data_IF_335957800318
#
_entry.id   IF_335957800318
#
_cell.length_a   1.000
_cell.length_b   1.000
_cell.length_c   1.000
_cell.angle_alpha   90.00
_cell.angle_beta   90.00
_cell.angle_gamma   90.00
#
_symmetry.space_group_name_H-M   'P 1'
#
loop_
_entity.id
_entity.type
_entity.pdbx_description
1 polymer ?
#
# COMPACT_ATOMS: atom_id res chain seq x y z
N UNK A 1 66.34 1.11 -41.97
CA UNK A 1 67.64 1.76 -41.62
C UNK A 1 67.21 2.09 -40.16
N UNK A 2 67.35 1.88 -39.10
CA UNK A 2 68.10 1.85 -37.72
C UNK A 2 67.86 3.49 -37.11
N UNK A 3 67.68 3.87 -36.08
CA UNK A 3 67.92 4.28 -34.86
C UNK A 3 68.03 6.19 -35.36
N UNK A 4 67.66 6.81 -33.85
CA UNK A 4 67.02 6.44 -32.12
C UNK A 4 66.96 7.76 -31.66
N UNK A 5 66.21 7.97 -30.56
CA UNK A 5 66.59 8.98 -29.73
C UNK A 5 65.20 10.15 -30.02
N UNK A 6 64.59 10.29 -28.89
CA UNK A 6 64.74 10.52 -27.27
C UNK A 6 63.93 10.23 -26.47
N UNK A 7 63.68 9.30 -25.34
CA UNK A 7 62.66 9.43 -24.71
C UNK A 7 62.94 10.35 -22.89
N UNK A 8 61.78 11.30 -23.05
CA UNK A 8 61.63 11.77 -21.48
C UNK A 8 60.61 11.02 -21.19
N UNK A 9 60.36 10.48 -19.75
CA UNK A 9 59.54 9.97 -19.12
C UNK A 9 59.10 10.95 -17.85
N UNK A 10 57.51 11.46 -18.39
CA UNK A 10 56.76 12.31 -16.98
C UNK A 10 56.36 11.16 -16.09
N UNK A 11 57.25 10.73 -15.10
CA UNK A 11 56.09 10.18 -14.25
C UNK A 11 55.31 11.36 -13.13
N UNK A 12 54.20 11.33 -13.34
CA UNK A 12 53.72 12.60 -12.15
C UNK A 12 52.13 11.98 -11.62
N UNK A 13 52.02 11.12 -10.62
CA UNK A 13 51.56 11.43 -9.70
C UNK A 13 49.69 10.86 -10.22
N UNK A 14 49.40 9.61 -10.20
CA UNK A 14 48.26 9.29 -9.86
C UNK A 14 47.66 9.07 -8.41
N UNK A 15 47.25 10.46 -7.95
CA UNK A 15 46.61 10.11 -6.65
C UNK A 15 45.05 9.85 -6.26
N UNK A 16 45.32 8.60 -6.36
CA UNK A 16 44.08 7.51 -6.17
C UNK A 16 43.58 7.75 -4.81
N UNK A 17 42.41 9.01 -4.92
CA UNK A 17 41.78 9.52 -3.95
C UNK A 17 40.93 8.14 -4.05
N UNK A 18 40.96 7.76 -2.52
CA UNK A 18 39.99 6.28 -2.13
C UNK A 18 38.82 6.95 -1.57
N UNK A 19 37.51 7.29 -2.45
CA UNK A 19 36.40 7.25 -1.42
C UNK A 19 35.93 6.62 -0.36
N UNK A 20 35.78 6.99 0.60
CA UNK A 20 35.55 5.65 2.00
C UNK A 20 34.12 6.09 1.69
N UNK A 21 33.29 4.92 1.95
CA UNK A 21 31.72 4.69 1.86
C UNK A 21 31.34 5.44 3.25
N UNK A 22 30.95 6.69 3.65
CA UNK A 22 30.01 7.24 4.54
C UNK A 22 28.88 6.15 4.66
N UNK A 23 29.13 5.24 6.02
CA UNK A 23 28.33 4.37 6.36
C UNK A 23 27.42 5.52 7.47
N UNK A 24 26.35 6.38 6.66
CA UNK A 24 25.20 6.84 7.58
C UNK A 24 24.65 5.83 8.73
N UNK A 25 25.25 5.87 10.28
CA UNK A 25 24.67 5.00 11.20
C UNK A 25 23.39 5.54 11.13
N UNK A 26 22.84 4.79 10.91
CA UNK A 26 21.38 4.92 11.30
C UNK A 26 20.98 4.65 13.01
N UNK A 27 20.09 5.39 13.48
CA UNK A 27 20.03 5.20 14.89
C UNK A 27 19.30 4.29 15.15
N UNK A 28 19.68 3.41 16.31
CA UNK A 28 19.36 2.27 16.83
C UNK A 28 17.89 2.78 17.84
N UNK A 29 17.24 1.49 17.86
CA UNK A 29 16.42 1.53 18.80
C UNK A 29 15.37 2.48 19.14
N UNK A 30 13.71 2.24 18.79
CA UNK A 30 12.82 2.52 19.59
C UNK A 30 12.79 0.57 19.49
N UNK A 31 12.17 0.83 21.05
CA UNK A 31 11.88 -0.87 21.28
C UNK A 31 10.48 -1.32 20.62
N UNK A 32 10.64 -2.94 20.44
CA UNK A 32 9.24 -3.26 20.28
C UNK A 32 9.01 -3.91 21.43
N UNK A 33 7.42 -2.75 20.94
CA UNK A 33 6.12 -2.91 21.95
C UNK A 33 5.56 -3.94 21.36
N UNK A 34 4.90 -5.30 22.48
CA UNK A 34 4.16 -6.00 21.47
C UNK A 34 3.65 -5.99 20.15
N UNK A 35 4.00 -5.90 18.84
CA UNK A 35 3.23 -6.03 17.94
C UNK A 35 2.06 -7.11 17.49
N UNK A 36 0.75 -6.70 17.54
CA UNK A 36 -0.15 -6.97 17.59
C UNK A 36 -0.04 -7.86 15.76
N UNK A 37 -0.30 -9.00 15.46
CA UNK A 37 -0.40 -9.37 14.46
C UNK A 37 -1.41 -7.85 13.43
N UNK A 38 -1.40 -7.85 12.36
CA UNK A 38 -2.19 -6.63 11.35
C UNK A 38 -1.51 -5.30 11.88
N UNK A 39 -0.18 -5.12 12.91
CA UNK A 39 0.01 -3.68 12.79
C UNK A 39 1.42 -2.75 12.66
N UNK A 40 2.14 -3.96 12.02
CA UNK A 40 4.00 -4.03 11.53
C UNK A 40 3.85 -3.38 10.74
N UNK A 41 3.32 -3.58 9.47
CA UNK A 41 3.55 -2.95 8.32
C UNK A 41 4.49 -3.75 7.85
N UNK A 42 4.75 -4.68 8.12
CA UNK A 42 5.42 -5.59 7.85
C UNK A 42 5.17 -6.92 7.22
N UNK A 43 3.61 -6.85 6.74
CA UNK A 43 3.11 -7.97 6.12
C UNK A 43 3.01 -7.95 4.96
N UNK A 44 4.89 -8.14 4.82
CA UNK A 44 5.10 -8.25 2.89
C UNK A 44 4.26 -9.38 2.47
N UNK A 45 3.37 -9.21 1.79
CA UNK A 45 2.69 -10.70 0.94
C UNK A 45 3.24 -12.06 1.67
N UNK A 46 2.15 -11.85 2.92
CA UNK A 46 2.46 -13.44 3.34
C UNK A 46 1.45 -14.08 2.68
N UNK A 47 2.22 -15.37 2.33
CA UNK A 47 1.38 -15.88 1.31
C UNK A 47 -0.43 -16.74 2.10
N UNK A 48 -0.54 -16.75 3.27
CA UNK A 48 -1.53 -17.16 4.38
C UNK A 48 -2.64 -15.81 4.00
N UNK A 49 -1.84 -14.34 4.70
CA UNK A 49 -2.75 -12.91 4.62
C UNK A 49 -3.21 -12.94 3.07
N UNK A 50 -1.70 -13.08 1.66
CA UNK A 50 -2.64 -12.66 0.68
C UNK A 50 -4.10 -13.37 0.47
N UNK A 51 -3.69 -14.88 0.40
CA UNK A 51 -4.92 -16.16 0.37
C UNK A 51 -6.45 -15.41 1.46
N UNK A 52 -6.20 -15.29 2.62
CA UNK A 52 -7.02 -14.77 3.46
C UNK A 52 -8.16 -13.91 2.81
N UNK A 53 -7.45 -12.62 2.37
CA UNK A 53 -7.92 -11.51 1.90
C UNK A 53 -8.78 -12.26 0.15
N UNK A 54 -8.00 -13.00 -0.22
CA UNK A 54 -8.74 -13.48 -1.59
C UNK A 54 -10.06 -14.18 -1.51
N UNK A 55 -10.15 -14.69 -0.68
CA UNK A 55 -11.08 -15.99 0.27
C UNK A 55 -12.36 -14.72 1.12
N UNK A 56 -11.79 -13.94 1.37
CA UNK A 56 -12.66 -13.01 1.86
C UNK A 56 -13.67 -12.18 0.45
N UNK A 57 -12.84 -11.88 0.04
CA UNK A 57 -13.20 -11.26 -1.52
C UNK A 57 -14.53 -12.01 -2.23
N UNK A 58 -13.85 -13.29 -2.30
CA UNK A 58 -14.48 -14.55 -2.70
C UNK A 58 -16.07 -14.85 -2.24
N UNK A 59 -15.53 -14.84 -0.89
CA UNK A 59 -17.19 -14.45 -0.07
C UNK A 59 -17.95 -13.81 -0.07
N UNK A 60 -17.74 -12.36 0.04
CA UNK A 60 -18.29 -11.14 -0.16
C UNK A 60 -19.01 -10.95 -1.34
N UNK A 61 -17.99 -11.33 -2.80
CA UNK A 61 -18.68 -11.57 -4.01
C UNK A 61 -19.85 -12.66 -3.98
N UNK A 62 -20.12 -13.79 -3.61
CA UNK A 62 -20.92 -14.58 -3.03
C UNK A 62 -22.14 -13.70 -2.22
N UNK A 63 -21.76 -13.31 -0.95
CA UNK A 63 -23.11 -13.03 -0.31
C UNK A 63 -22.01 -11.64 0.03
N UNK A 64 -22.43 -10.56 -0.65
CA UNK A 64 -22.39 -9.36 0.24
C UNK A 64 -22.74 -8.85 1.46
N UNK A 65 -21.66 -8.63 2.68
CA UNK A 65 -22.24 -7.80 3.61
C UNK A 65 -23.10 -6.60 3.81
N UNK A 66 -23.89 -6.40 4.41
CA UNK A 66 -24.89 -5.22 4.51
C UNK A 66 -23.88 -4.15 4.73
N UNK A 67 -22.82 -4.33 5.63
CA UNK A 67 -22.51 -2.82 6.06
C UNK A 67 -20.57 -3.06 5.32
N UNK A 68 -20.32 -2.98 4.21
CA UNK A 68 -19.34 -3.09 3.26
C UNK A 68 -18.77 -1.60 3.32
N UNK A 69 -19.54 -0.93 2.50
CA UNK A 69 -20.00 0.49 2.10
C UNK A 69 -20.83 0.85 2.95
N UNK A 70 -20.68 2.07 3.40
CA UNK A 70 -21.57 3.20 4.70
C UNK A 70 -22.70 3.22 3.70
N UNK A 71 -22.75 2.86 2.09
CA UNK A 71 -24.16 3.03 1.32
C UNK A 71 -24.88 1.63 1.01
N UNK A 72 -23.97 1.16 1.68
CA UNK A 72 -24.50 -0.59 1.79
C UNK A 72 -24.29 -2.05 1.51
N UNK A 73 -24.24 -2.76 0.76
CA UNK A 73 -24.04 -3.91 0.37
C UNK A 73 -22.54 -3.66 -0.55
N UNK A 74 -21.36 -4.69 -0.54
CA UNK A 74 -20.45 -4.98 -1.24
C UNK A 74 -20.67 -4.83 -2.98
N UNK A 75 -21.18 -4.05 -3.32
CA UNK A 75 -21.85 -3.82 -4.81
C UNK A 75 -20.96 -2.23 -5.52
N UNK A 76 -20.19 -2.67 -6.95
CA UNK A 76 -19.69 -2.41 -7.45
C UNK A 76 -20.59 -1.83 -8.53
N UNK A 77 -19.96 -0.04 -9.00
CA UNK A 77 -20.70 0.53 -9.88
C UNK A 77 -19.39 0.42 -11.24
N UNK A 78 -18.41 0.14 -10.99
CA UNK A 78 -17.26 0.91 -11.76
C UNK A 78 -16.62 -0.68 -12.65
N UNK A 79 -15.53 -0.99 -13.77
CA UNK A 79 -15.03 -1.84 -14.06
C UNK A 79 -14.08 -2.32 -12.98
N UNK A 80 -13.89 -2.08 -11.68
CA UNK A 80 -13.07 -2.51 -10.10
C UNK A 80 -14.19 -3.84 -9.83
N UNK A 81 -15.58 -3.57 -10.30
CA UNK A 81 -16.19 -4.79 -10.15
C UNK A 81 -15.81 -6.19 -10.58
N UNK A 82 -16.04 -6.17 -11.25
CA UNK A 82 -14.70 -7.49 -12.94
C UNK A 82 -13.42 -7.27 -12.47
N UNK A 83 -12.83 -7.21 -11.54
CA UNK A 83 -11.17 -7.26 -11.54
C UNK A 83 -11.39 -8.43 -10.81
N UNK A 84 -10.02 -9.51 -10.89
CA UNK A 84 -10.08 -10.64 -10.10
C UNK A 84 -9.74 -10.35 -8.77
N UNK A 85 -10.00 -11.43 -7.83
CA UNK A 85 -9.82 -11.38 -6.45
C UNK A 85 -8.21 -11.37 -6.44
N UNK A 86 -7.40 -11.76 -6.91
CA UNK A 86 -6.00 -11.97 -7.25
C UNK A 86 -5.31 -10.77 -6.58
N UNK A 87 -6.23 -10.12 -7.96
CA UNK A 87 -5.55 -8.33 -8.29
C UNK A 87 -6.13 -7.53 -7.24
N UNK A 88 -7.38 -7.43 -6.69
CA UNK A 88 -8.06 -7.02 -5.79
C UNK A 88 -7.30 -6.77 -3.88
N UNK A 89 -6.73 -8.30 -3.85
CA UNK A 89 -5.78 -8.66 -2.71
C UNK A 89 -4.41 -7.85 -3.21
N UNK A 90 -3.88 -7.64 -3.97
CA UNK A 90 -2.20 -7.56 -4.14
C UNK A 90 -2.78 -5.42 -4.42
N UNK A 91 -3.59 -5.22 -4.44
CA UNK A 91 -4.24 -3.55 -4.46
C UNK A 91 -4.02 -3.23 -3.11
N UNK A 92 -5.24 -4.33 -1.85
CA UNK A 92 -5.15 -4.03 -0.89
C UNK A 92 -3.99 -3.97 -0.27
N UNK A 93 -3.36 -4.83 0.03
CA UNK A 93 -2.01 -5.38 0.78
C UNK A 93 -0.75 -4.27 0.05
N UNK A 94 -0.68 -3.45 -1.41
CA UNK A 94 0.49 -2.57 -1.74
C UNK A 94 -0.50 -1.30 -0.80
N UNK A 95 -1.89 -1.14 -0.90
CA UNK A 95 -2.24 0.39 -0.30
C UNK A 95 -1.97 0.37 1.12
N UNK A 96 -2.51 -0.88 2.19
CA UNK A 96 -1.98 -0.82 3.45
C UNK A 96 -0.22 -0.41 3.54
N UNK A 97 0.08 -1.30 2.79
CA UNK A 97 1.47 -1.01 2.94
C UNK A 97 2.09 -0.09 2.78
N UNK A 98 1.72 1.55 2.00
CA UNK A 98 2.13 2.28 0.93
C UNK A 98 1.08 3.59 2.13
N UNK A 99 0.19 3.32 3.08
CA UNK A 99 -0.23 4.08 4.05
C UNK A 99 0.74 4.21 5.50
N UNK A 100 1.15 2.62 5.79
CA UNK A 100 2.04 2.37 6.75
C UNK A 100 3.35 3.11 6.83
N UNK A 101 3.53 3.16 5.48
CA UNK A 101 5.42 3.98 5.28
C UNK A 101 5.15 5.46 5.17
N UNK A 102 3.52 5.95 4.76
CA UNK A 102 3.42 7.36 4.79
C UNK A 102 2.98 7.76 6.82
N UNK A 103 3.21 7.01 7.14
CA UNK A 103 3.05 6.67 9.03
C UNK A 103 1.31 6.76 9.43
N UNK A 104 0.64 6.08 8.64
CA UNK A 104 -0.85 6.25 9.33
C UNK A 104 -0.50 5.20 10.28
N UNK A 105 -1.31 5.22 11.39
CA UNK A 105 -1.53 4.55 12.43
C UNK A 105 -2.55 4.44 12.76
N UNK A 106 -3.87 3.15 13.31
CA UNK A 106 -5.43 3.25 13.58
C UNK A 106 -5.34 3.55 14.88
N UNK A 107 -4.38 3.45 15.86
CA UNK A 107 -4.45 3.74 16.89
C UNK A 107 -3.93 5.16 17.04
N UNK A 108 -3.45 5.70 16.53
CA UNK A 108 -3.84 7.46 16.20
C UNK A 108 -3.91 7.69 15.17
N UNK A 109 -5.13 7.70 14.49
CA UNK A 109 -5.65 8.11 12.91
C UNK A 109 -5.69 9.38 12.98
N UNK A 110 -6.74 10.30 14.23
CA UNK A 110 -6.95 11.37 14.48
C UNK A 110 -5.36 12.92 13.92
N UNK A 111 -4.35 12.33 14.61
CA UNK A 111 -2.78 12.86 14.41
C UNK A 111 -2.06 11.99 12.82
N UNK A 112 -2.33 11.34 12.19
CA UNK A 112 -1.42 10.35 11.45
C UNK A 112 -2.33 10.08 10.09
N UNK A 113 -3.85 10.58 9.76
CA UNK A 113 -4.42 10.56 9.01
C UNK A 113 -3.76 10.87 7.66
N UNK A 114 -3.94 9.95 6.62
CA UNK A 114 -3.64 10.55 5.03
C UNK A 114 -4.62 10.96 4.91
N UNK A 115 -4.83 12.68 3.70
CA UNK A 115 -5.57 12.52 3.41
C UNK A 115 -6.42 11.90 1.95
N UNK A 116 -7.64 11.38 1.72
CA UNK A 116 -8.36 10.98 0.23
C UNK A 116 -7.12 11.44 -0.79
N UNK A 117 -6.85 12.73 -0.74
CA UNK A 117 -6.46 12.78 -2.67
C UNK A 117 -5.29 12.29 -2.58
N UNK A 118 -4.52 11.56 -1.28
CA UNK A 118 -3.19 10.95 -1.85
C UNK A 118 -3.04 9.48 -1.75
N UNK A 119 -4.34 8.82 -1.09
CA UNK A 119 -4.63 7.91 -1.69
C UNK A 119 -5.66 7.07 -3.00
N UNK A 120 -6.26 8.18 -3.06
CA UNK A 120 -6.34 8.44 -4.57
C UNK A 120 -4.86 8.74 -5.66
N UNK A 121 -4.23 9.68 -5.53
CA UNK A 121 -3.00 9.75 -6.43
C UNK A 121 -2.56 8.17 -6.36
N UNK A 122 -2.19 7.16 -5.25
CA UNK A 122 -1.60 6.42 -5.37
C UNK A 122 -2.60 5.04 -6.09
N UNK A 123 -3.87 4.74 -5.83
CA UNK A 123 -4.36 4.28 -6.63
C UNK A 123 -4.50 4.21 -8.17
N UNK A 124 -4.94 5.63 -8.81
CA UNK A 124 -4.74 5.84 -9.48
C UNK A 124 -3.29 5.34 -10.26
N UNK A 125 -2.34 5.86 -9.87
CA UNK A 125 -1.13 5.10 -10.49
C UNK A 125 -0.99 3.74 -10.04
N UNK A 126 -1.31 2.97 -9.31
CA UNK A 126 -1.53 1.69 -9.30
C UNK A 126 -1.66 1.59 -10.09
N UNK A 127 -2.82 1.47 -10.25
CA UNK A 127 -4.09 0.83 -11.70
C UNK A 127 -3.47 1.17 -12.94
N UNK A 128 -2.88 2.60 -13.12
CA UNK A 128 -2.63 2.88 -14.41
C UNK A 128 -1.42 1.80 -14.59
N UNK A 129 -0.87 1.20 -13.47
CA UNK A 129 0.23 0.22 -13.91
C UNK A 129 -0.14 -1.04 -14.09
N UNK A 130 -0.72 -1.75 -13.50
CA UNK A 130 -0.81 -2.87 -12.94
C UNK A 130 -2.18 -3.73 -13.86
N UNK A 131 -3.48 -2.56 -14.06
CA UNK A 131 -4.61 -3.22 -14.94
C UNK A 131 -4.62 -2.80 -16.31
N UNK A 132 -5.19 -3.34 -17.21
CA UNK A 132 -4.88 -2.62 -18.73
C UNK A 132 -6.79 -2.30 -18.97
N UNK A 133 -7.06 -2.81 -18.04
CA UNK A 133 -8.77 -2.79 -18.38
C UNK A 133 -8.57 -1.05 -17.56
N UNK A 134 -8.46 -0.79 -16.39
CA UNK A 134 -8.45 0.30 -15.73
C UNK A 134 -8.10 1.36 -16.61
N UNK A 135 -6.82 1.07 -17.26
CA UNK A 135 -5.96 1.94 -18.37
C UNK A 135 -6.78 2.66 -19.19
N UNK A 136 -7.70 1.72 -20.11
CA UNK A 136 -8.91 2.34 -21.23
C UNK A 136 -9.96 2.43 -20.70
N UNK A 137 -10.51 2.51 -19.19
CA UNK A 137 -11.74 3.18 -18.75
C UNK A 137 -11.84 4.71 -18.79
N UNK A 138 -13.00 5.27 -19.05
CA UNK A 138 -13.58 5.84 -19.53
C UNK A 138 -13.05 6.55 -18.04
N UNK A 139 -12.83 8.38 -17.89
CA UNK A 139 -12.63 8.75 -16.56
C UNK A 139 -13.52 8.59 -15.73
N UNK A 140 -14.73 8.78 -15.92
CA UNK A 140 -15.75 8.99 -14.94
C UNK A 140 -16.04 7.12 -14.05
N UNK A 141 -15.52 6.44 -14.94
CA UNK A 141 -15.00 4.96 -14.11
C UNK A 141 -13.84 4.63 -13.76
N UNK A 142 -13.04 5.19 -14.08
CA UNK A 142 -11.67 5.54 -12.76
C UNK A 142 -11.75 6.38 -11.79
N UNK A 143 -12.56 6.70 -11.67
CA UNK A 143 -12.52 7.65 -10.60
C UNK A 143 -13.63 7.30 -9.99
N UNK A 144 -14.80 5.96 -10.12
CA UNK A 144 -15.43 5.35 -9.74
C UNK A 144 -14.59 4.27 -9.26
N UNK A 145 -13.46 3.85 -9.83
CA UNK A 145 -12.99 2.63 -9.48
C UNK A 145 -12.04 2.62 -8.34
N UNK A 146 -11.19 4.32 -8.20
CA UNK A 146 -10.34 4.28 -7.51
C UNK A 146 -11.01 4.70 -5.83
N UNK A 147 -12.03 4.82 -6.07
CA UNK A 147 -13.22 4.97 -4.71
C UNK A 147 -13.33 3.70 -4.52
N UNK A 148 -13.80 2.85 -5.34
CA UNK A 148 -14.26 1.75 -4.77
C UNK A 148 -13.03 0.75 -4.34
N UNK A 149 -11.92 0.50 -5.39
CA UNK A 149 -10.70 0.41 -4.90
C UNK A 149 -10.55 0.51 -3.34
N UNK A 150 -10.14 1.74 -3.20
CA UNK A 150 -9.41 2.10 -1.81
C UNK A 150 -10.72 2.05 -0.57
N UNK A 151 -11.90 1.70 -0.74
CA UNK A 151 -12.66 1.66 0.27
C UNK A 151 -12.31 -0.26 0.53
N UNK A 152 -12.42 -1.06 -0.62
CA UNK A 152 -13.10 -2.11 -0.65
C UNK A 152 -11.69 -2.82 -0.08
N UNK A 153 -10.52 -2.28 -0.77
CA UNK A 153 -9.30 -2.95 -0.10
C UNK A 153 -9.02 -2.24 1.15
N UNK A 154 -9.43 -1.24 2.01
CA UNK A 154 -8.98 -0.87 3.11
C UNK A 154 -9.68 -1.64 4.01
N UNK A 155 -11.25 -2.10 3.58
CA UNK A 155 -12.13 -3.08 4.22
C UNK A 155 -11.57 -4.79 4.19
N UNK A 156 -10.80 -5.15 2.98
CA UNK A 156 -10.28 -6.58 3.08
C UNK A 156 -9.22 -6.46 3.75
N UNK A 157 -8.01 -6.15 4.12
CA UNK A 157 -6.77 -5.75 4.83
C UNK A 157 -7.63 -6.13 6.38
N UNK A 158 -8.04 -5.57 6.46
CA UNK A 158 -9.09 -5.06 8.18
C UNK A 158 -9.56 -6.62 8.28
N UNK A 159 -10.56 -6.88 7.48
CA UNK A 159 -10.86 -8.23 7.76
C UNK A 159 -10.12 -9.40 7.72
N UNK A 160 -9.23 -9.53 7.05
CA UNK A 160 -8.44 -10.51 6.85
C UNK A 160 -7.14 -10.46 8.35
N UNK A 161 -7.09 -9.55 8.34
CA UNK A 161 -6.19 -9.31 9.71
C UNK A 161 -6.80 -9.52 11.34
N UNK A 162 -8.04 -9.40 11.10
CA UNK A 162 -9.17 -9.86 12.56
C UNK A 162 -9.56 -11.38 11.63
N UNK A 163 -9.22 -11.71 10.86
CA UNK A 163 -9.46 -13.42 10.63
C UNK A 163 -8.02 -13.85 11.31
N UNK A 164 -6.75 -13.44 10.99
CA UNK A 164 -5.93 -14.05 11.10
C UNK A 164 -5.49 -13.47 13.11
N UNK A 165 -5.51 -12.41 13.49
CA UNK A 165 -5.85 -12.40 14.89
C UNK A 165 -7.01 -12.55 15.72
N UNK A 166 -6.84 -13.01 17.26
CA UNK A 166 -8.39 -13.03 17.63
C UNK A 166 -9.06 -11.94 18.45
N UNK A 167 -9.01 -10.91 17.14
CA UNK A 167 -10.22 -9.64 17.13
C UNK A 167 -8.50 -8.63 17.59
N UNK A 168 -9.07 -7.38 17.06
CA UNK A 168 -8.24 -6.49 17.46
C UNK A 168 -8.50 -5.33 18.37
N UNK A 169 -7.55 -4.76 19.65
CA UNK A 169 -8.44 -3.41 20.17
C UNK A 169 -9.41 -2.83 19.81
N UNK A 170 -10.02 -2.45 20.66
CA UNK A 170 -10.78 -1.17 20.78
C UNK A 170 -10.74 0.22 20.32
N UNK A 171 -9.53 -0.04 20.47
CA UNK A 171 -8.72 1.64 19.77
C UNK A 171 -8.62 0.79 18.58
N UNK A 172 -8.42 -0.08 17.86
CA UNK A 172 -8.09 -0.10 16.98
C UNK A 172 -9.68 -0.19 15.55
N UNK A 173 -10.53 -1.12 16.55
CA UNK A 173 -11.81 -0.57 15.85
C UNK A 173 -12.27 0.69 15.84
N UNK A 174 -12.16 1.74 16.41
CA UNK A 174 -12.94 3.02 16.64
C UNK A 174 -11.44 3.52 15.65
N UNK A 175 -10.45 3.67 15.31
CA UNK A 175 -9.48 3.89 14.30
C UNK A 175 -10.19 3.50 13.27
N UNK A 176 -10.19 2.16 12.89
CA UNK A 176 -10.94 1.80 11.35
C UNK A 176 -12.31 2.31 11.45
N UNK A 177 -13.05 2.16 11.80
CA UNK A 177 -14.35 2.47 11.67
C UNK A 177 -14.56 4.35 11.53
N UNK A 178 -13.45 5.06 12.32
CA UNK A 178 -12.76 6.44 11.91
C UNK A 178 -12.80 6.78 10.54
N UNK A 179 -11.48 6.05 10.11
CA UNK A 179 -10.83 6.09 8.89
C UNK A 179 -11.90 5.69 7.71
N UNK A 180 -12.72 4.55 7.82
CA UNK A 180 -14.03 4.40 6.87
C UNK A 180 -14.68 5.33 6.55
N UNK A 181 -14.96 5.87 8.15
CA UNK A 181 -16.20 7.36 7.82
C UNK A 181 -15.38 8.09 6.83
N UNK A 182 -14.31 8.44 7.19
CA UNK A 182 -13.45 9.72 6.72
C UNK A 182 -13.07 9.48 4.83
N UNK A 183 -13.21 8.04 4.68
CA UNK A 183 -12.76 8.14 3.21
C UNK A 183 -13.89 8.29 3.03
N UNK A 184 -14.94 7.33 3.17
CA UNK A 184 -16.72 7.78 2.72
C UNK A 184 -17.52 9.23 2.70
N UNK A 185 -16.97 9.80 3.29
CA UNK A 185 -17.04 11.76 3.09
C UNK A 185 -16.54 12.35 2.01
N UNK A 186 -15.69 11.44 1.15
CA UNK A 186 -15.28 12.33 0.13
C UNK A 186 -16.33 11.67 -1.39
N UNK A 187 -16.90 10.53 -0.98
CA UNK A 187 -17.84 10.28 -2.08
C UNK A 187 -18.63 11.94 -2.44
N UNK A 188 -18.73 12.49 -3.34
CA UNK A 188 -19.50 13.74 -3.79
C UNK A 188 -18.83 14.78 -3.68
N UNK A 189 -17.63 14.94 -3.73
CA UNK A 189 -16.48 16.62 -3.95
C UNK A 189 -15.99 16.65 -5.40
#
# INVERSE_FOLDING_TARGET
MKNLLQKEAVVFGLALLMAQPFFVQMPAHAQAGTAVAGDTGTEKRSPTFFNSIKEIAAEQDKSPSKDWFPTGPRRFKSGYGKTSNDVKAAFAIDLQNWAFEKGERLDNLTATYIPYKKREEFAMWWWLTHDQNYKKAAPWDKDQWKYEAIIDGTELVWKAGNRSTAGYSAAMEIGHKGLMAQLMKTEGK
#
